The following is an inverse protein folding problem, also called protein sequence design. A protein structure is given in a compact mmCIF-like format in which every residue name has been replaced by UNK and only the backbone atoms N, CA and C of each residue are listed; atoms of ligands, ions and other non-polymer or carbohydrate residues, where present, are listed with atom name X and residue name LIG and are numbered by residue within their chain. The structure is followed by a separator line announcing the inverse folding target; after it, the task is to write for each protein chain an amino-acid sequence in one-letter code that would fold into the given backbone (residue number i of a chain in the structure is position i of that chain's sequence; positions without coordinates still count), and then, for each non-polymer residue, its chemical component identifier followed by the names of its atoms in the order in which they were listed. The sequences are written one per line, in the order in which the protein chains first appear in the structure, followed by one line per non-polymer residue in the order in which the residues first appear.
data_IF_642393934968
#
_entry.id   IF_642393934968
#
_cell.length_a   1.000
_cell.length_b   1.000
_cell.length_c   1.000
_cell.angle_alpha   90.00
_cell.angle_beta   90.00
_cell.angle_gamma   90.00
#
_symmetry.space_group_name_H-M   'P 1'
#
loop_
_entity.id
_entity.type
_entity.pdbx_description
1 polymer ?
#
# COMPACT_ATOMS: atom_id res chain seq x y z
N UNK A 1 -11.35 -13.95 -0.32
CA UNK A 1 -10.25 -13.34 1.47
C UNK A 1 -9.58 -15.04 1.30
N UNK A 2 -9.90 -16.14 1.50
CA UNK A 2 -9.64 -17.11 1.91
C UNK A 2 -8.56 -18.19 1.23
N UNK A 3 -8.47 -17.92 0.08
CA UNK A 3 -7.05 -18.31 -1.02
C UNK A 3 -5.94 -17.82 -0.84
N UNK A 4 -6.51 -16.40 -0.62
CA UNK A 4 -4.88 -15.62 -0.09
C UNK A 4 -4.50 -16.03 1.77
N UNK A 5 -5.44 -15.90 2.22
CA UNK A 5 -5.63 -16.62 3.27
C UNK A 5 -4.35 -17.52 3.61
N UNK A 6 -4.95 -19.03 3.14
CA UNK A 6 -4.29 -20.18 3.07
C UNK A 6 -2.87 -19.86 2.77
N UNK A 7 -2.59 -19.17 1.20
CA UNK A 7 -1.29 -19.12 0.45
C UNK A 7 -0.28 -18.52 1.51
N UNK A 8 -1.04 -17.15 2.39
CA UNK A 8 -0.12 -16.62 2.95
C UNK A 8 0.91 -17.23 4.69
N UNK A 9 -0.73 -18.45 4.97
CA UNK A 9 -0.10 -19.09 5.92
C UNK A 9 1.09 -20.26 5.47
N UNK A 10 0.38 -20.97 4.57
CA UNK A 10 1.74 -21.74 3.71
C UNK A 10 3.33 -20.99 3.80
N UNK A 11 2.98 -20.04 3.10
CA UNK A 11 4.52 -19.00 3.37
C UNK A 11 4.84 -18.96 4.47
N UNK A 12 3.99 -18.69 5.70
CA UNK A 12 4.36 -18.20 7.06
C UNK A 12 4.85 -19.44 7.22
N UNK A 13 4.36 -20.71 7.58
CA UNK A 13 4.78 -21.90 7.73
C UNK A 13 5.86 -22.48 7.38
N UNK A 14 6.05 -22.22 6.11
CA UNK A 14 7.62 -22.78 5.26
C UNK A 14 8.83 -22.00 5.74
N UNK A 15 10.17 -21.69 4.97
CA UNK A 15 11.10 -21.61 5.27
C UNK A 15 10.98 -19.68 6.61
N UNK A 16 11.74 -20.01 7.56
CA UNK A 16 11.74 -18.65 8.49
C UNK A 16 12.62 -17.57 7.71
N UNK A 17 13.67 -18.03 6.59
CA UNK A 17 13.94 -16.67 5.76
C UNK A 17 13.12 -16.04 4.89
N UNK A 18 13.04 -14.54 5.13
CA UNK A 18 12.41 -14.58 4.26
C UNK A 18 13.13 -14.40 2.94
N UNK A 19 11.80 -14.70 1.65
CA UNK A 19 12.37 -14.86 -0.22
C UNK A 19 12.01 -13.77 -0.94
N UNK A 20 12.86 -13.07 -1.75
CA UNK A 20 12.32 -12.04 -2.47
C UNK A 20 11.23 -12.09 -3.22
N UNK A 21 11.51 -13.40 -3.82
CA UNK A 21 9.67 -14.12 -4.33
C UNK A 21 8.99 -13.89 -3.86
N UNK A 22 8.59 -14.30 -2.84
CA UNK A 22 7.29 -14.51 -1.80
C UNK A 22 6.93 -13.12 -0.95
N UNK A 23 8.06 -11.99 -1.30
CA UNK A 23 7.57 -10.48 -0.72
C UNK A 23 7.22 -9.36 -2.54
N UNK A 24 8.00 -10.17 -3.32
CA UNK A 24 7.37 -9.44 -4.33
C UNK A 24 6.23 -10.12 -4.86
N UNK A 25 6.44 -11.20 -4.41
CA UNK A 25 4.54 -11.71 -5.01
C UNK A 25 3.01 -11.36 -4.16
N UNK A 26 3.31 -10.92 -2.69
CA UNK A 26 2.61 -10.17 -1.75
C UNK A 26 2.87 -9.10 -2.13
N UNK A 27 3.38 -8.24 -2.62
CA UNK A 27 4.00 -6.99 -2.68
C UNK A 27 2.67 -6.21 -4.50
N UNK A 28 2.64 -7.66 -5.16
CA UNK A 28 1.83 -7.05 -6.29
C UNK A 28 0.68 -7.48 -5.67
N UNK A 29 0.52 -8.63 -5.09
CA UNK A 29 -1.24 -8.93 -4.86
C UNK A 29 -1.79 -7.59 -4.00
N UNK A 30 -1.00 -6.97 -2.95
CA UNK A 30 -1.67 -5.68 -2.80
C UNK A 30 -1.50 -4.68 -3.44
N UNK A 31 -0.69 -4.24 -4.29
CA UNK A 31 -1.34 -3.00 -5.35
C UNK A 31 -2.48 -3.47 -6.09
N UNK A 32 -2.63 -4.60 -6.42
CA UNK A 32 -4.26 -5.11 -7.15
C UNK A 32 -5.30 -5.05 -6.37
N UNK A 33 -5.28 -5.04 -5.11
CA UNK A 33 -5.98 -5.70 -3.61
C UNK A 33 -7.21 -4.30 -4.43
N UNK A 34 -6.62 -3.30 -4.59
CA UNK A 34 -7.62 -2.29 -4.61
C UNK A 34 -8.30 -2.32 -6.09
N UNK A 35 -7.65 -3.26 -7.04
CA UNK A 35 -9.11 -3.59 -7.93
C UNK A 35 -10.19 -4.33 -7.40
N UNK A 36 -10.38 -5.16 -6.21
CA UNK A 36 -11.45 -5.56 -5.67
C UNK A 36 -12.47 -4.66 -4.91
N UNK A 37 -12.10 -2.91 -5.14
CA UNK A 37 -12.95 -2.09 -4.64
C UNK A 37 -13.88 -1.99 -5.78
N UNK A 38 -15.10 -1.54 -4.49
CA UNK A 38 -16.23 -1.94 -5.61
C UNK A 38 -17.19 -0.54 -6.06
N UNK A 39 -16.35 0.15 -5.47
CA UNK A 39 -16.49 2.33 -5.78
C UNK A 39 -16.36 2.18 -7.19
N UNK A 40 -15.60 1.93 -7.90
CA UNK A 40 -15.63 1.41 -9.35
C UNK A 40 -16.55 1.19 -9.93
N UNK A 41 -17.34 0.42 -9.66
CA UNK A 41 -17.93 -0.89 -10.66
C UNK A 41 -19.49 -0.90 -10.00
N UNK A 42 -19.75 0.41 -9.25
CA UNK A 42 -21.06 0.95 -9.17
C UNK A 42 -22.06 -0.16 -8.17
N UNK A 43 -21.18 -0.69 -6.71
CA UNK A 43 -21.30 -2.76 -6.66
C UNK A 43 -21.36 -3.29 -7.18
N UNK A 44 -21.17 -3.87 -8.54
CA UNK A 44 -21.22 -4.92 -9.27
C UNK A 44 -19.57 -5.27 -8.03
N UNK A 45 -19.32 -6.78 -8.61
CA UNK A 45 -18.04 -7.29 -8.51
C UNK A 45 -17.62 -7.63 -9.85
N UNK A 46 -16.52 -6.94 -10.26
CA UNK A 46 -15.73 -6.47 -11.43
C UNK A 46 -14.38 -6.85 -12.08
N UNK A 47 -14.49 -8.04 -10.77
CA UNK A 47 -13.05 -8.86 -11.32
C UNK A 47 -13.41 -10.03 -9.84
N UNK A 48 -12.93 -11.62 -10.40
CA UNK A 48 -13.13 -12.81 -10.04
C UNK A 48 -11.42 -12.96 -9.00
N UNK A 49 -11.64 -12.95 -7.65
CA UNK A 49 -10.56 -12.78 -6.80
C UNK A 49 -9.82 -13.85 -7.13
N UNK A 50 -10.20 -14.64 -8.21
CA UNK A 50 -8.97 -16.26 -8.55
C UNK A 50 -8.00 -15.34 -9.65
N UNK A 51 -8.74 -14.04 -10.39
CA UNK A 51 -7.90 -13.46 -11.42
C UNK A 51 -7.02 -12.65 -10.82
N UNK A 52 -6.96 -12.27 -9.69
CA UNK A 52 -6.07 -11.40 -8.93
C UNK A 52 -4.45 -12.61 -8.29
N UNK A 53 -4.95 -13.09 -8.58
CA UNK A 53 -3.71 -14.68 -8.22
C UNK A 53 -3.07 -15.13 -9.10
N UNK A 54 -3.27 -14.49 -10.41
CA UNK A 54 -3.25 -14.49 -11.56
C UNK A 54 -2.20 -13.44 -12.20
N UNK A 55 -1.14 -13.61 -11.81
CA UNK A 55 0.06 -12.43 -11.50
C UNK A 55 0.36 -11.83 -12.82
N UNK A 56 0.58 -13.07 -13.52
CA UNK A 56 0.89 -13.47 -15.06
C UNK A 56 0.22 -12.60 -16.34
N UNK A 57 -1.33 -12.24 -15.80
CA UNK A 57 -1.98 -11.23 -16.78
C UNK A 57 -2.19 -9.71 -16.33
N UNK A 58 -1.41 -9.60 -14.69
CA UNK A 58 -1.66 -8.12 -14.39
C UNK A 58 -0.26 -7.38 -14.32
N UNK A 59 0.59 -8.49 -14.43
CA UNK A 59 2.34 -7.66 -14.42
C UNK A 59 2.44 -6.91 -15.70
N UNK A 60 1.97 -6.95 -17.16
CA UNK A 60 2.06 -6.01 -18.65
C UNK A 60 1.73 -4.83 -18.43
N UNK A 61 0.71 -4.79 -17.02
CA UNK A 61 0.04 -3.53 -16.82
C UNK A 61 0.94 -2.91 -15.73
N UNK A 62 1.57 -3.23 -15.29
CA UNK A 62 2.71 -2.54 -13.95
C UNK A 62 3.84 -1.83 -15.11
N UNK A 63 3.09 -0.02 -15.00
CA UNK A 63 4.28 0.82 -16.08
C UNK A 63 5.36 1.10 -15.01
N UNK A 64 6.05 0.81 -13.93
CA UNK A 64 7.26 1.48 -13.23
C UNK A 64 7.15 0.40 -12.26
N UNK A 65 7.82 -1.05 -12.05
CA UNK A 65 7.73 -2.22 -11.05
C UNK A 65 9.39 -1.47 -10.20
N UNK A 66 9.90 -1.02 -9.02
CA UNK A 66 10.49 -1.04 -8.42
C UNK A 66 10.32 -2.03 -7.35
N UNK A 67 9.83 -3.16 -7.26
CA UNK A 67 9.02 -4.33 -6.45
C UNK A 67 10.88 -4.70 -5.72
N UNK A 68 11.80 -5.17 -6.72
CA UNK A 68 13.11 -5.46 -5.80
C UNK A 68 13.48 -4.72 -5.18
N UNK A 69 13.21 -3.49 -5.56
CA UNK A 69 14.23 -2.27 -5.23
C UNK A 69 13.67 -1.97 -3.39
N UNK A 70 12.33 -1.94 -3.37
CA UNK A 70 12.17 -2.04 -1.97
C UNK A 70 12.24 -3.48 -1.23
N UNK A 71 12.56 -4.68 -1.75
CA UNK A 71 12.92 -5.88 -1.71
C UNK A 71 14.55 -5.66 -0.81
N UNK A 72 15.18 -4.97 -1.50
CA UNK A 72 17.03 -4.76 -1.50
C UNK A 72 16.80 -3.53 0.21
N UNK A 73 15.91 -3.10 0.09
CA UNK A 73 15.85 -2.11 1.26
C UNK A 73 15.18 -2.53 2.21
N UNK A 74 14.16 -3.44 2.27
CA UNK A 74 13.58 -4.44 3.47
C UNK A 74 14.33 -5.91 3.99
N UNK A 75 15.23 -6.16 2.88
CA UNK A 75 15.96 -7.90 3.44
C UNK A 75 16.62 -7.45 4.07
N UNK A 76 17.93 -5.82 3.67
CA UNK A 76 18.83 -5.51 4.73
C UNK A 76 18.95 -5.67 6.34
N UNK A 77 17.60 -5.83 6.59
CA UNK A 77 17.28 -6.93 7.67
C UNK A 77 17.12 -5.78 9.36
N UNK A 78 16.16 -5.96 10.26
CA UNK A 78 15.93 -5.59 11.44
C UNK A 78 15.77 -4.55 11.18
N UNK A 79 14.39 -3.77 10.69
CA UNK A 79 13.82 -2.72 10.16
C UNK A 79 12.97 -2.55 11.95
N UNK A 80 13.13 -1.31 12.35
CA UNK A 80 12.26 -1.00 13.28
C UNK A 80 11.36 -0.92 13.19
N UNK A 81 11.00 0.06 11.93
CA UNK A 81 9.47 0.43 11.60
C UNK A 81 9.12 0.16 10.18
N UNK A 82 8.01 0.33 9.89
CA UNK A 82 7.49 0.26 8.50
C UNK A 82 5.99 0.83 9.10
N UNK A 83 5.99 2.23 8.13
CA UNK A 83 4.59 2.68 8.11
C UNK A 83 3.88 2.00 6.80
N UNK A 84 2.24 2.16 7.60
CA UNK A 84 1.52 1.88 5.79
C UNK A 84 0.71 2.90 5.83
N UNK A 85 0.34 3.81 5.04
CA UNK A 85 -0.89 4.91 5.52
C UNK A 85 -2.04 4.17 4.45
N UNK A 86 -2.70 3.84 4.59
CA UNK A 86 -3.94 3.08 4.07
C UNK A 86 -4.96 4.28 3.23
N UNK A 87 -5.54 3.45 1.76
CA UNK A 87 -6.30 3.60 1.28
C UNK A 87 -7.89 3.21 1.66
N UNK A 88 -8.18 1.99 0.98
CA UNK A 88 -9.88 1.11 0.90
C UNK A 88 -9.87 0.45 2.14
N UNK A 89 -10.96 0.10 2.73
CA UNK A 89 -11.40 -0.78 3.51
C UNK A 89 -11.54 -2.51 2.57
N UNK A 90 -11.90 -3.42 3.55
CA UNK A 90 -12.58 -4.42 2.83
C UNK A 90 -11.46 -4.94 1.67
N UNK A 91 -11.06 -5.58 0.91
CA UNK A 91 -10.16 -6.52 0.41
C UNK A 91 -9.13 -6.02 0.21
N UNK A 92 -8.80 -4.52 -0.01
CA UNK A 92 -7.85 -3.68 -0.15
C UNK A 92 -6.95 -3.54 1.29
N UNK A 93 -7.38 -3.65 2.18
CA UNK A 93 -6.89 -3.11 3.74
C UNK A 93 -6.47 -4.96 4.24
N UNK A 94 -6.93 -5.96 3.58
CA UNK A 94 -7.17 -7.11 3.40
C UNK A 94 -5.80 -7.51 3.70
N UNK A 95 -5.46 -7.26 2.00
CA UNK A 95 -4.23 -7.60 1.50
C UNK A 95 -2.76 -6.44 2.03
N UNK A 96 -3.23 -5.64 2.54
CA UNK A 96 -2.43 -4.41 3.05
C UNK A 96 -2.04 -5.31 4.57
N UNK A 97 -2.53 -6.16 5.47
CA UNK A 97 -2.70 -6.84 6.51
C UNK A 97 -1.49 -8.05 6.83
N UNK A 98 -1.90 -8.87 4.96
CA UNK A 98 -1.23 -9.96 4.64
C UNK A 98 0.28 -9.36 4.50
N UNK A 99 0.72 -8.63 4.05
CA UNK A 99 2.03 -7.67 4.01
C UNK A 99 2.37 -7.90 5.25
N UNK A 100 1.61 -6.80 5.91
CA UNK A 100 2.11 -6.50 7.16
C UNK A 100 2.55 -7.90 7.90
N UNK A 101 2.02 -8.61 8.04
CA UNK A 101 1.72 -9.89 8.69
C UNK A 101 3.28 -10.82 7.98
N UNK A 102 3.51 -10.94 6.84
CA UNK A 102 5.00 -11.51 6.40
C UNK A 102 6.29 -10.53 6.56
N UNK A 103 5.69 -9.26 6.63
CA UNK A 103 6.97 -8.14 7.43
C UNK A 103 7.46 -8.81 8.64
N UNK A 104 6.32 -8.67 9.83
CA UNK A 104 6.22 -9.09 11.03
C UNK A 104 6.90 -10.30 11.43
N UNK A 105 6.29 -11.43 10.54
CA UNK A 105 6.47 -13.00 10.75
C UNK A 105 8.15 -13.66 10.14
N UNK A 106 8.88 -12.71 8.76
CA UNK A 106 9.75 -13.17 9.08
C UNK A 106 10.82 -12.35 9.15
N UNK A 107 10.38 -11.17 9.97
CA UNK A 107 11.34 -10.54 11.25
C UNK A 107 12.04 -9.26 10.32
N UNK A 108 11.00 -9.24 9.44
CA UNK A 108 12.05 -8.17 8.53
C UNK A 108 11.84 -6.43 9.21
N UNK A 109 10.64 -6.29 9.93
CA UNK A 109 10.21 -5.58 10.78
C UNK A 109 9.84 -6.02 12.29
N UNK A 110 10.19 -4.72 13.35
CA UNK A 110 9.53 -5.20 14.35
C UNK A 110 8.89 -4.88 14.64
N UNK A 111 7.79 -3.56 14.09
CA UNK A 111 6.62 -2.99 14.26
C UNK A 111 6.67 -2.56 13.03
N UNK A 112 5.18 -2.64 12.78
CA UNK A 112 4.44 -2.37 11.92
C UNK A 112 3.04 -0.80 12.27
N UNK A 113 3.12 0.30 11.85
CA UNK A 113 2.26 1.15 12.01
C UNK A 113 1.41 1.68 11.39
N UNK A 114 0.23 1.66 11.36
CA UNK A 114 -1.02 1.71 10.43
C UNK A 114 -1.16 3.18 10.20
N UNK A 115 -1.75 4.05 9.45
CA UNK A 115 -2.29 4.99 9.56
C UNK A 115 -3.79 4.99 9.04
N UNK A 116 -4.86 5.11 9.02
CA UNK A 116 -6.16 5.33 9.52
C UNK A 116 -6.72 7.11 9.22
N UNK A 117 -7.64 7.00 8.39
CA UNK A 117 -8.54 8.66 8.66
C UNK A 117 -8.98 8.69 9.34
N UNK A 118 -9.80 9.53 9.65
CA UNK A 118 -10.53 10.17 11.59
C UNK A 118 -12.28 10.41 10.70
N UNK A 119 -12.28 10.73 9.83
CA UNK A 119 -13.57 10.65 9.64
C UNK A 119 -14.29 9.94 8.12
N UNK A 120 -15.39 9.70 8.12
CA UNK A 120 -15.87 8.76 6.44
C UNK A 120 -14.66 9.89 5.36
N UNK A 121 -14.66 9.05 4.44
CA UNK A 121 -13.46 9.81 3.56
C UNK A 121 -13.32 8.73 2.74
N UNK A 122 -13.65 9.75 1.35
CA UNK A 122 -13.81 9.45 -0.08
C UNK A 122 -14.50 7.44 -0.32
N UNK A 123 -15.50 7.34 0.32
CA UNK A 123 -16.76 6.00 0.68
C UNK A 123 -16.00 5.59 1.20
N UNK A 124 -14.92 4.63 0.57
CA UNK A 124 -14.11 3.16 1.16
C UNK A 124 -12.85 3.86 2.13
N UNK A 125 -12.23 4.20 2.32
CA UNK A 125 -11.43 4.70 2.62
C UNK A 125 -11.27 3.85 3.93
N UNK A 126 -10.27 3.46 5.24
CA UNK A 126 -9.95 2.68 6.00
C UNK A 126 -10.14 3.74 7.45
N UNK A 127 -10.76 3.61 8.11
CA UNK A 127 -10.88 4.01 9.40
C UNK A 127 -10.59 3.44 10.49
N UNK A 128 -9.89 4.07 12.13
CA UNK A 128 -10.37 2.89 13.12
C UNK A 128 -11.00 2.03 13.10
N UNK A 129 -12.65 2.26 12.96
CA UNK A 129 -13.57 1.04 13.08
C UNK A 129 -13.19 -0.23 11.94
N UNK A 130 -13.27 0.19 10.55
CA UNK A 130 -13.17 -0.49 9.50
C UNK A 130 -11.78 -1.66 9.86
N UNK A 131 -11.06 -1.19 10.68
CA UNK A 131 -9.73 -1.75 10.98
C UNK A 131 -10.55 -2.89 11.63
N UNK A 132 -10.75 -2.45 12.82
CA UNK A 132 -10.89 -3.67 13.86
C UNK A 132 -12.32 -4.49 13.76
N UNK A 133 -13.12 -3.70 12.83
CA UNK A 133 -14.20 -4.51 12.23
C UNK A 133 -13.88 -6.13 11.55
N UNK A 134 -12.68 -5.34 10.87
CA UNK A 134 -12.21 -6.35 9.46
C UNK A 134 -11.36 -7.87 10.66
N UNK A 135 -11.02 -7.34 11.73
CA UNK A 135 -10.41 -8.20 12.77
C UNK A 135 -11.11 -8.87 13.32
N UNK A 136 -11.84 -8.60 13.57
CA UNK A 136 -13.73 -9.01 14.53
C UNK A 136 -13.93 -10.38 13.53
N UNK A 137 -14.17 -9.45 12.44
CA UNK A 137 -15.09 -10.81 10.94
C UNK A 137 -14.04 -11.79 11.17
N UNK A 138 -12.83 -11.76 10.98
CA UNK A 138 -11.56 -12.63 10.22
C UNK A 138 -11.85 -13.44 11.92
N UNK A 139 -11.50 -12.91 12.81
CA UNK A 139 -11.16 -13.81 13.79
C UNK A 139 -12.87 -14.70 14.07
N UNK A 140 -13.63 -14.07 13.78
CA UNK A 140 -14.88 -15.11 13.94
C UNK A 140 -15.50 -16.16 12.84
N UNK A 141 -14.53 -15.83 11.88
CA UNK A 141 -14.94 -16.40 10.32
C UNK A 141 -14.92 -17.94 10.70
N UNK A 142 -15.82 -18.72 9.97
CA UNK A 142 -16.29 -19.73 9.77
C UNK A 142 -15.01 -21.10 9.33
N UNK A 143 -14.42 -20.10 8.41
CA UNK A 143 -13.39 -20.65 7.35
C UNK A 143 -12.04 -20.52 8.33
N UNK A 144 -11.06 -21.88 8.50
CA UNK A 144 -9.85 -21.79 9.21
C UNK A 144 -9.05 -21.02 9.43
N UNK A 145 -8.56 -20.47 7.84
CA UNK A 145 -7.20 -20.00 8.11
C UNK A 145 -7.82 -18.57 7.65
N UNK A 146 -9.00 -17.88 7.77
CA UNK A 146 -9.25 -16.62 8.11
C UNK A 146 -9.41 -16.48 9.88
N UNK A 147 -9.99 -17.24 9.87
CA UNK A 147 -9.93 -17.29 11.74
C UNK A 147 -8.39 -17.20 12.22
N UNK A 148 -7.53 -18.02 11.99
CA UNK A 148 -6.58 -18.09 12.60
C UNK A 148 -5.33 -17.08 12.21
N UNK A 149 -5.89 -16.14 11.05
CA UNK A 149 -5.14 -15.14 10.59
C UNK A 149 -5.62 -13.79 11.15
N UNK A 150 -7.18 -13.64 11.63
CA UNK A 150 -7.85 -12.72 12.89
C UNK A 150 -7.02 -12.83 14.17
N UNK A 151 -7.37 -14.56 14.73
CA UNK A 151 -6.69 -14.49 15.83
C UNK A 151 -5.32 -13.47 16.12
N UNK A 152 -4.71 -13.78 15.11
CA UNK A 152 -3.07 -13.67 15.42
C UNK A 152 -2.91 -12.36 14.93
N UNK A 153 -3.65 -11.52 14.20
CA UNK A 153 -3.60 -10.43 13.65
C UNK A 153 -4.17 -9.15 15.18
N UNK A 154 -4.96 -10.12 15.62
CA UNK A 154 -5.81 -8.98 17.15
C UNK A 154 -4.69 -9.33 18.13
N UNK A 155 -3.45 -10.65 17.94
CA UNK A 155 -2.12 -10.36 18.97
C UNK A 155 -1.53 -9.62 18.74
N UNK A 156 -1.30 -9.17 17.23
CA UNK A 156 -0.37 -8.39 17.19
C UNK A 156 -0.73 -6.78 17.58
N UNK A 157 -1.76 -6.21 17.50
CA UNK A 157 -2.40 -5.26 18.09
C UNK A 157 -2.12 -5.44 19.65
N UNK A 158 -2.73 -6.33 20.49
CA UNK A 158 -2.30 -6.19 21.74
C UNK A 158 -1.10 -6.81 22.13
N UNK A 159 0.04 -6.66 21.40
CA UNK A 159 1.35 -6.81 21.75
C UNK A 159 1.86 -5.82 21.24
N UNK A 160 1.65 -4.97 20.58
CA UNK A 160 2.26 -3.55 19.54
C UNK A 160 2.90 -3.83 18.80
N UNK A 161 2.74 -5.02 18.03
CA UNK A 161 3.67 -5.31 16.74
C UNK A 161 2.94 -4.97 15.74
N UNK A 162 1.62 -4.12 15.88
CA UNK A 162 0.49 -3.54 15.09
C UNK A 162 0.01 -2.50 15.75
N UNK A 163 0.51 -0.93 15.55
CA UNK A 163 0.03 0.11 16.36
C UNK A 163 -1.08 0.78 14.89
N UNK A 164 -2.19 0.78 15.38
CA UNK A 164 -2.57 2.32 15.01
C UNK A 164 -2.18 3.57 15.33
N UNK A 165 -2.63 4.51 14.24
CA UNK A 165 -2.30 6.03 14.33
C UNK A 165 -3.45 6.78 13.59
N UNK A 166 -4.25 7.52 13.95
CA UNK A 166 -5.31 8.69 13.68
C UNK A 166 -4.10 9.80 13.25
N UNK A 167 -4.53 10.64 12.35
CA UNK A 167 -4.59 12.02 12.21
C UNK A 167 -5.33 12.74 11.28
N UNK A 168 -5.57 13.47 11.71
CA UNK A 168 -6.59 14.42 11.20
C UNK A 168 -5.65 15.24 9.30
N UNK A 169 -4.69 15.43 9.70
CA UNK A 169 -3.67 15.92 8.39
C UNK A 169 -4.09 15.06 7.43
N UNK A 170 -4.78 13.18 7.23
CA UNK A 170 -5.08 12.38 6.36
C UNK A 170 -5.89 13.25 5.37
N UNK A 171 -7.14 13.83 6.39
CA UNK A 171 -8.39 14.13 5.81
C UNK A 171 -8.37 15.80 5.40
N UNK A 172 -6.99 16.43 5.40
CA UNK A 172 -7.30 17.85 5.30
C UNK A 172 -7.14 18.39 3.60
N UNK A 173 -7.28 18.80 2.71
CA UNK A 173 -7.67 19.26 1.50
C UNK A 173 -5.90 20.08 1.31
N UNK A 174 -4.86 19.20 1.60
CA UNK A 174 -3.67 19.54 1.63
C UNK A 174 -2.69 18.26 0.93
N UNK A 175 -1.77 18.62 0.39
CA UNK A 175 -0.94 17.64 -0.05
C UNK A 175 0.45 17.87 0.57
N UNK A 176 0.81 15.72 0.94
CA UNK A 176 1.96 15.88 1.83
C UNK A 176 2.98 17.12 1.85
N UNK A 177 3.45 17.45 0.97
CA UNK A 177 4.87 18.77 1.05
C UNK A 177 4.64 19.95 1.82
N UNK A 178 3.11 19.97 1.90
CA UNK A 178 3.24 21.26 3.11
C UNK A 178 2.79 20.38 4.76
N UNK A 179 3.38 18.78 4.90
CA UNK A 179 3.39 18.54 6.27
C UNK A 179 4.16 18.66 7.58
N UNK A 180 5.52 19.51 6.87
CA UNK A 180 6.58 19.50 7.44
C UNK A 180 6.08 20.85 8.66
N UNK A 181 5.31 21.93 7.97
CA UNK A 181 4.71 23.05 8.49
C UNK A 181 3.48 23.10 9.02
N UNK A 182 2.22 22.58 8.54
CA UNK A 182 0.86 22.24 8.89
C UNK A 182 0.71 21.12 10.47
N UNK A 183 1.73 20.36 10.36
CA UNK A 183 1.90 19.07 11.54
C UNK A 183 3.26 18.46 11.49
N UNK A 184 3.88 19.30 11.88
CA UNK A 184 5.20 18.85 12.65
C UNK A 184 5.35 18.11 13.16
N UNK A 185 4.49 17.17 13.65
CA UNK A 185 4.77 16.51 15.19
C UNK A 185 4.27 14.86 13.92
N UNK A 186 3.62 14.67 13.42
CA UNK A 186 3.18 13.93 11.76
C UNK A 186 4.47 13.50 11.19
N UNK A 187 4.90 14.64 10.64
CA UNK A 187 6.09 14.64 9.67
C UNK A 187 7.63 14.01 10.74
N UNK A 188 7.57 14.59 11.94
CA UNK A 188 8.70 13.95 12.64
C UNK A 188 8.12 12.09 12.57
N UNK A 189 6.77 11.90 13.10
CA UNK A 189 6.43 10.49 13.13
C UNK A 189 7.11 9.69 11.86
N UNK A 190 6.86 10.10 11.00
CA UNK A 190 6.82 9.41 9.82
C UNK A 190 8.38 9.07 9.75
N UNK A 191 9.04 10.31 10.06
CA UNK A 191 10.93 10.39 9.88
C UNK A 191 11.44 9.06 10.51
N UNK A 192 10.35 7.90 12.02
CA UNK A 192 10.84 7.45 12.61
C UNK A 192 10.99 6.11 11.85
N UNK A 193 9.95 6.25 10.72
CA UNK A 193 10.30 4.88 10.10
C UNK A 193 11.10 4.70 8.95
N UNK A 194 11.64 3.23 8.81
CA UNK A 194 12.76 2.79 7.99
C UNK A 194 12.04 2.99 6.57
N UNK A 195 10.97 2.68 6.62
CA UNK A 195 10.29 2.60 5.19
C UNK A 195 8.82 3.39 5.40
N UNK A 196 7.85 3.97 4.79
CA UNK A 196 6.49 4.38 4.24
C UNK A 196 5.98 4.29 3.41
N UNK A 197 4.80 3.40 3.29
CA UNK A 197 4.29 2.49 2.03
C UNK A 197 2.74 3.31 2.37
N UNK A 198 2.62 3.68 0.78
CA UNK A 198 1.45 4.95 0.48
C UNK A 198 0.72 3.55 -0.11
N UNK A 199 -0.77 3.73 0.27
CA UNK A 199 -1.67 2.86 -1.03
C UNK A 199 -2.59 3.55 -1.48
N UNK A 200 -2.80 3.49 -2.77
CA UNK A 200 -3.73 3.94 -3.87
C UNK A 200 -3.30 5.15 -4.39
N UNK A 201 -4.77 5.85 -4.90
CA UNK A 201 -4.36 6.77 -6.14
C UNK A 201 -4.43 8.00 -5.12
N UNK A 202 -5.78 8.83 -4.12
CA UNK A 202 -5.82 9.41 -3.55
C UNK A 202 -4.40 9.34 -2.47
N UNK A 203 -3.84 8.99 -1.97
CA UNK A 203 -2.37 9.33 -1.22
C UNK A 203 -1.07 9.43 -2.12
N UNK A 204 -1.17 8.87 -3.44
CA UNK A 204 -0.70 9.32 -4.54
C UNK A 204 -0.66 10.86 -4.91
N UNK A 205 -1.80 10.75 -5.42
CA UNK A 205 -2.28 12.39 -5.75
C UNK A 205 -1.65 13.44 -4.61
N UNK A 206 -1.55 13.01 -3.62
CA UNK A 206 -1.22 13.98 -1.96
C UNK A 206 0.12 14.10 -1.98
N UNK A 207 1.08 12.67 -2.54
CA UNK A 207 2.67 12.66 -2.14
C UNK A 207 2.99 13.72 -3.56
N UNK A 208 2.10 13.75 -4.44
CA UNK A 208 2.80 14.64 -5.97
C UNK A 208 1.90 16.28 -6.30
N UNK A 209 1.57 16.03 -5.06
CA UNK A 209 1.08 17.62 -4.88
C UNK A 209 -0.49 17.66 -5.87
N UNK A 210 -1.18 17.16 -6.85
CA UNK A 210 -2.25 17.15 -7.30
C UNK A 210 -1.32 17.87 -9.13
N UNK A 211 -0.44 17.68 -9.04
CA UNK A 211 0.23 18.17 -10.39
C UNK A 211 0.30 17.35 -11.38
N UNK A 212 -0.25 17.85 -12.70
CA UNK A 212 0.12 17.10 -13.82
C UNK A 212 1.54 17.70 -14.37
N UNK A 213 2.56 16.56 -13.91
CA UNK A 213 3.92 16.13 -14.00
C UNK A 213 3.99 16.17 -15.59
N UNK A 214 5.30 16.06 -16.01
CA UNK A 214 5.67 15.21 -17.14
C UNK A 214 5.61 13.64 -16.71
N UNK A 215 5.33 13.03 -17.28
CA UNK A 215 5.39 11.57 -16.90
C UNK A 215 6.62 11.01 -16.25
N UNK A 216 8.26 11.21 -17.17
CA UNK A 216 9.33 10.99 -16.91
C UNK A 216 9.73 12.03 -15.77
N UNK A 217 8.94 13.16 -15.31
CA UNK A 217 9.86 13.88 -13.94
C UNK A 217 10.03 12.35 -12.89
N UNK A 218 11.53 13.03 -12.34
CA UNK A 218 11.50 11.76 -11.70
C UNK A 218 10.89 11.46 -10.16
N UNK A 219 11.01 10.74 -9.43
CA UNK A 219 9.75 10.33 -8.03
C UNK A 219 10.57 11.52 -7.25
N UNK A 220 11.85 11.68 -6.60
CA UNK A 220 12.16 12.73 -6.21
C UNK A 220 11.52 13.92 -6.31
N UNK A 221 11.77 14.29 -7.11
CA UNK A 221 11.14 15.50 -8.10
C UNK A 221 9.79 15.81 -7.70
N UNK A 222 8.92 14.73 -8.30
CA UNK A 222 7.55 14.68 -7.82
C UNK A 222 7.03 15.10 -6.72
N UNK A 223 7.55 14.17 -5.43
CA UNK A 223 7.52 14.29 -4.31
C UNK A 223 8.10 15.76 -3.67
N UNK A 224 8.49 16.87 -4.39
CA UNK A 224 8.80 18.03 -3.36
C UNK A 224 9.28 17.87 -2.35
N UNK A 225 8.93 18.54 -1.23
CA UNK A 225 10.01 18.60 0.10
C UNK A 225 9.62 17.33 1.00
N UNK A 226 8.69 16.42 0.29
CA UNK A 226 7.88 15.22 1.38
C UNK A 226 9.01 13.89 1.58
N UNK A 227 9.94 13.88 2.22
CA UNK A 227 11.14 13.04 2.36
C UNK A 227 11.31 12.79 4.00
N UNK A 228 10.61 12.58 4.76
CA UNK A 228 10.58 12.12 5.70
C UNK A 228 11.02 10.93 6.17
N UNK A 229 11.03 9.71 5.31
CA UNK A 229 11.87 8.60 5.55
C UNK A 229 11.86 7.61 3.93
N UNK A 230 12.51 6.86 3.41
CA UNK A 230 12.50 5.91 2.57
C UNK A 230 10.99 5.91 2.29
N UNK A 231 10.25 5.49 0.99
CA UNK A 231 8.76 5.39 0.22
C UNK A 231 9.06 4.86 -0.45
N UNK A 232 7.54 3.80 -0.48
CA UNK A 232 7.35 3.31 -1.35
C UNK A 232 5.87 3.73 -2.13
N UNK A 233 4.98 3.71 -2.61
CA UNK A 233 3.86 3.77 -3.49
C UNK A 233 3.35 2.85 -3.85
N UNK A 234 2.11 2.27 -3.27
CA UNK A 234 1.51 0.44 -4.31
C UNK A 234 0.14 1.50 -5.08
N UNK A 235 0.41 2.15 -6.11
CA UNK A 235 -0.92 2.48 -6.74
C UNK A 235 -1.51 2.07 -8.24
N UNK A 236 -2.70 1.53 -8.46
CA UNK A 236 -3.49 1.66 -9.40
C UNK A 236 -3.49 2.78 -9.92
N UNK A 237 -3.91 3.32 -11.30
CA UNK A 237 -3.76 4.72 -11.48
C UNK A 237 -5.75 5.07 -11.88
N UNK A 238 -6.02 5.76 -11.43
CA UNK A 238 -7.21 6.16 -11.42
C UNK A 238 -7.35 8.06 -11.66
N UNK A 239 -6.23 8.75 -11.87
CA UNK A 239 -6.11 9.90 -11.97
C UNK A 239 -4.84 10.69 -12.70
N UNK A 240 -5.23 11.84 -13.35
CA UNK A 240 -3.77 12.11 -14.46
C UNK A 240 -3.31 12.85 -13.94
N UNK A 241 -2.35 12.33 -12.47
CA UNK A 241 -0.73 12.44 -12.30
C UNK A 241 -0.25 11.15 -12.60
N UNK A 242 0.71 10.84 -12.72
CA UNK A 242 1.97 10.63 -13.00
C UNK A 242 3.53 11.41 -12.70
N UNK A 243 4.49 10.48 -12.12
CA UNK A 243 5.79 10.73 -11.84
C UNK A 243 6.75 9.35 -12.79
N UNK A 244 8.14 9.19 -12.64
CA UNK A 244 8.38 8.26 -12.75
C UNK A 244 9.00 7.01 -13.69
N UNK A 245 7.94 7.61 -14.91
CA UNK A 245 7.90 6.46 -16.11
C UNK A 245 9.12 6.57 -16.85
N UNK A 246 9.76 5.67 -17.96
CA UNK A 246 10.19 5.81 -18.92
C UNK A 246 9.92 6.20 -19.81
N UNK A 247 10.53 7.08 -20.45
CA UNK A 247 10.00 7.35 -21.40
C UNK A 247 9.67 6.67 -22.80
N UNK A 248 8.44 7.42 -23.18
CA UNK A 248 7.77 6.32 -24.19
C UNK A 248 6.60 5.64 -23.85
N UNK A 249 6.58 5.55 -22.33
CA UNK A 249 5.61 4.58 -22.04
C UNK A 249 4.25 4.99 -21.86
N UNK A 250 4.22 6.02 -21.44
CA UNK A 250 3.02 7.02 -21.05
C UNK A 250 2.56 6.85 -22.71
N UNK A 251 3.30 7.71 -23.67
CA UNK A 251 2.71 7.46 -24.96
C UNK A 251 2.26 6.40 -25.69
N UNK A 252 2.64 5.49 -25.36
CA UNK A 252 2.57 4.02 -25.81
C UNK A 252 0.87 3.63 -25.40
N UNK A 253 0.93 3.69 -23.87
CA UNK A 253 -0.39 3.25 -23.22
C UNK A 253 -1.62 4.18 -23.65
N UNK A 254 -1.17 5.34 -24.01
CA UNK A 254 -2.20 6.50 -24.24
C UNK A 254 -2.77 6.43 -25.64
N UNK A 255 -1.79 5.69 -26.37
CA UNK A 255 -2.02 5.38 -27.56
C UNK A 255 -3.19 3.68 -28.15
N UNK A 256 -2.69 3.03 -26.60
CA UNK A 256 -3.68 2.26 -26.54
C UNK A 256 -5.12 2.28 -26.08
N UNK A 257 -5.19 3.54 -25.19
CA UNK A 257 -6.26 3.16 -24.66
C UNK A 257 -6.48 5.07 -24.00
N UNK A 258 -6.75 6.03 -24.46
CA UNK A 258 -6.59 7.81 -24.16
C UNK A 258 -7.21 8.02 -22.59
N UNK A 259 -7.78 6.72 -22.28
CA UNK A 259 -8.31 6.78 -20.88
C UNK A 259 -7.65 5.95 -19.67
N UNK A 260 -7.04 5.59 -20.22
CA UNK A 260 -5.67 4.62 -19.05
C UNK A 260 -5.78 5.01 -17.73
N UNK A 261 -5.30 6.48 -17.42
CA UNK A 261 -5.31 6.97 -16.57
C UNK A 261 -6.44 6.98 -15.38
N UNK A 262 -7.76 6.95 -16.22
CA UNK A 262 -8.63 6.70 -15.17
C UNK A 262 -9.81 5.31 -14.92
N UNK A 263 -8.88 4.81 -15.42
CA UNK A 263 -9.54 3.40 -15.50
C UNK A 263 -9.29 2.19 -14.33
N UNK A 264 -7.86 2.35 -13.57
CA UNK A 264 -7.53 1.22 -12.73
C UNK A 264 -6.93 0.43 -13.31
N UNK A 265 -6.60 0.06 -14.64
CA UNK A 265 -6.09 -1.10 -15.01
C UNK A 265 -4.70 -0.95 -14.98
N UNK A 266 -4.03 0.23 -14.92
CA UNK A 266 -2.51 -0.29 -14.65
C UNK A 266 -2.35 0.11 -13.42
N UNK A 267 -0.85 -0.25 -12.94
CA UNK A 267 -0.17 0.21 -11.85
C UNK A 267 0.90 0.72 -11.62
N UNK A 268 1.67 0.69 -10.59
CA UNK A 268 2.64 1.49 -10.20
C UNK A 268 2.93 0.69 -8.75
N UNK A 269 4.94 0.36 -8.73
CA UNK A 269 5.36 -0.06 -7.56
C UNK A 269 6.50 0.80 -7.62
N UNK A 270 6.43 2.25 -6.68
CA UNK A 270 7.25 3.18 -6.99
C UNK A 270 8.26 2.95 -5.86
N UNK A 271 9.47 3.52 -5.76
CA UNK A 271 10.38 3.76 -4.91
C UNK A 271 10.96 4.59 -4.33
N UNK A 272 11.30 5.68 -3.45
CA UNK A 272 12.34 6.88 -2.97
C UNK A 272 13.20 6.48 -2.09
N UNK A 273 14.55 6.30 -2.00
CA UNK A 273 15.68 5.96 -1.39
C UNK A 273 15.71 7.59 -0.60
N UNK A 274 15.50 8.83 -0.72
CA UNK A 274 15.78 10.03 -0.65
C UNK A 274 14.77 10.85 0.88
N UNK A 275 16.02 10.62 1.47
CA UNK A 275 15.31 11.11 2.88
C UNK A 275 16.37 12.88 3.53
N UNK A 276 15.27 13.68 3.79
CA UNK A 276 15.32 14.93 3.52
C UNK A 276 15.55 15.39 5.51
N UNK A 277 16.91 15.50 6.02
CA UNK A 277 16.45 15.68 7.72
C UNK A 277 15.98 16.39 7.87
N UNK A 278 15.39 16.31 9.27
CA UNK A 278 14.22 17.41 10.07
C UNK A 278 14.99 18.53 10.29
#
# INVERSE_FOLDING_TARGET
MSKLAEYLLVVLEGSEEPSKDEFIHLLKINLWGNKCDLSLSNGELTSDVEELFNLQNLEPNILCDHSEKIWDAVSQGNLSIIDIVFDNSGYEVFTDLCLADYLISKKLAKTIRVYVKTVPWFISDVMTHDFFWTLDQLKNNTNEYLRKLGEKWTNYVNTNKWILVENDFWTLPVDFSVMRDVNRSLYKKLAEADLVIFKGDLNYRKLFGEINWDPTTPIERGLQNFHPSKLCTLRTIKADIVCGLAAGIAEKVEAVNEKWMETGDYGLIQFCEKIVPI
#
